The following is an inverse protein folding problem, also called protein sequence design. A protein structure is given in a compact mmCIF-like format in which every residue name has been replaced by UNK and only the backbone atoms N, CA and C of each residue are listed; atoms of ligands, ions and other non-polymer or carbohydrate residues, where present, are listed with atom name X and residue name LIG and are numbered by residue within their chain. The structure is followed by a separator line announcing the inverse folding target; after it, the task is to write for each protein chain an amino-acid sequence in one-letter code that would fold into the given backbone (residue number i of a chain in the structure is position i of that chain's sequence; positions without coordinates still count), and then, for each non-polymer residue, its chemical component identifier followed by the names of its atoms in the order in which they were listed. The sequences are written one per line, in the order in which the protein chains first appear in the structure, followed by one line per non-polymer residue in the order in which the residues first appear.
data_IF_913647763618
#
_entry.id   IF_913647763618
#
_cell.length_a   1.000
_cell.length_b   1.000
_cell.length_c   1.000
_cell.angle_alpha   90.00
_cell.angle_beta   90.00
_cell.angle_gamma   90.00
#
_symmetry.space_group_name_H-M   'P 1'
#
loop_
_entity.id
_entity.type
_entity.pdbx_description
1 polymer ?
#
# COMPACT_ATOMS: atom_id res chain seq x y z
N UNK A 1 6.31 -25.44 8.99
CA UNK A 1 5.76 -27.00 9.35
C UNK A 1 5.29 -27.19 10.77
N UNK A 2 6.42 -27.09 11.59
CA UNK A 2 6.37 -27.50 13.26
C UNK A 2 5.59 -26.99 13.38
N UNK A 3 5.79 -25.64 13.89
CA UNK A 3 4.31 -24.86 14.81
C UNK A 3 2.88 -24.94 14.18
N UNK A 4 2.92 -25.33 12.61
CA UNK A 4 1.41 -25.32 12.23
C UNK A 4 1.33 -26.78 12.54
N UNK A 5 2.08 -27.90 12.28
CA UNK A 5 1.42 -29.23 13.27
C UNK A 5 1.35 -29.02 14.16
N UNK A 6 2.32 -28.00 15.57
CA UNK A 6 1.99 -28.10 17.01
C UNK A 6 0.76 -27.72 17.28
N UNK A 7 0.28 -26.68 16.29
CA UNK A 7 -1.28 -26.05 16.27
C UNK A 7 -1.93 -26.79 16.12
N UNK A 8 -2.19 -27.59 15.17
CA UNK A 8 -3.34 -28.88 14.65
C UNK A 8 -3.50 -29.50 15.68
N UNK A 9 -2.10 -30.29 16.52
CA UNK A 9 -2.02 -30.86 17.21
C UNK A 9 -2.84 -30.74 18.79
N UNK A 10 -2.39 -29.45 19.02
CA UNK A 10 -2.87 -28.94 20.48
C UNK A 10 -4.61 -28.94 20.17
N UNK A 11 -4.77 -28.14 19.40
CA UNK A 11 -6.57 -28.00 18.77
C UNK A 11 -6.58 -29.55 19.28
N UNK A 12 -6.49 -30.18 18.33
CA UNK A 12 -7.25 -31.95 18.45
C UNK A 12 -6.91 -32.53 19.27
N UNK A 13 -6.19 -31.89 20.63
CA UNK A 13 -5.61 -32.60 21.58
C UNK A 13 -6.47 -32.33 23.14
N UNK A 14 -6.51 -30.97 22.86
CA UNK A 14 -7.19 -30.10 24.16
C UNK A 14 -8.40 -29.47 23.32
N UNK A 15 -9.24 -29.70 22.53
CA UNK A 15 -10.30 -29.28 22.11
C UNK A 15 -10.22 -27.60 22.21
N UNK A 16 -8.83 -26.83 21.96
CA UNK A 16 -8.56 -25.38 21.90
C UNK A 16 -10.09 -24.72 21.28
N UNK A 17 -9.93 -25.21 20.03
CA UNK A 17 -10.86 -24.68 19.12
C UNK A 17 -12.20 -25.64 18.14
N UNK A 18 -13.53 -25.41 19.17
CA UNK A 18 -14.28 -26.22 18.79
C UNK A 18 -14.65 -25.71 17.32
N UNK A 19 -14.75 -24.72 16.26
CA UNK A 19 -14.94 -24.64 15.57
C UNK A 19 -13.99 -25.76 14.15
N UNK A 20 -12.67 -25.92 14.29
CA UNK A 20 -12.10 -26.41 13.76
C UNK A 20 -12.51 -28.28 14.22
N UNK A 21 -12.53 -28.58 15.13
CA UNK A 21 -12.91 -29.73 15.12
C UNK A 21 -14.21 -30.06 15.24
N UNK A 22 -15.24 -29.02 14.92
CA UNK A 22 -16.78 -29.32 14.60
C UNK A 22 -16.41 -29.54 13.03
N UNK A 23 -15.97 -28.71 12.15
CA UNK A 23 -16.77 -28.70 10.99
C UNK A 23 -15.36 -28.88 10.06
N UNK A 24 -14.72 -29.40 10.24
CA UNK A 24 -13.09 -29.77 9.82
C UNK A 24 -12.75 -31.07 10.46
N UNK A 25 -12.87 -31.52 11.18
CA UNK A 25 -12.12 -32.87 11.51
C UNK A 25 -13.09 -33.11 12.74
N UNK A 26 -14.52 -33.31 12.28
CA UNK A 26 -15.53 -33.80 13.54
C UNK A 26 -15.35 -35.12 13.87
N UNK A 27 -15.88 -34.67 15.54
CA UNK A 27 -14.69 -36.32 16.22
C UNK A 27 -13.66 -36.52 16.61
N UNK A 28 -13.17 -35.27 16.04
CA UNK A 28 -11.81 -34.94 16.61
C UNK A 28 -11.30 -34.63 18.00
N UNK A 29 -12.19 -34.40 18.93
CA UNK A 29 -12.25 -33.44 20.15
C UNK A 29 -11.18 -34.57 21.33
N UNK A 30 -10.43 -34.17 22.16
CA UNK A 30 -9.65 -34.95 23.04
C UNK A 30 -8.88 -35.85 22.50
N UNK A 31 -8.77 -36.52 21.55
CA UNK A 31 -7.99 -37.45 20.83
C UNK A 31 -6.47 -37.36 21.97
N UNK A 32 -6.55 -38.64 22.00
CA UNK A 32 -5.24 -39.06 22.94
C UNK A 32 -3.72 -37.92 22.62
N UNK A 33 -2.31 -38.38 22.79
CA UNK A 33 -1.37 -38.16 22.39
C UNK A 33 -1.27 -38.48 21.20
N UNK A 34 -0.67 -39.91 20.70
CA UNK A 34 -0.90 -40.56 19.65
C UNK A 34 -1.71 -40.42 18.72
N UNK A 35 -2.93 -40.10 18.80
CA UNK A 35 -3.68 -39.93 17.99
C UNK A 35 -4.03 -38.69 17.34
N UNK A 36 -3.60 -37.59 18.22
CA UNK A 36 -3.75 -36.28 17.50
C UNK A 36 -2.05 -36.36 16.80
N UNK A 37 -1.13 -36.71 17.40
CA UNK A 37 0.18 -36.44 16.82
C UNK A 37 -0.25 -37.15 15.59
N UNK A 38 -0.72 -38.23 15.25
CA UNK A 38 -0.65 -38.82 14.00
C UNK A 38 -1.61 -37.82 12.94
N UNK A 39 -2.96 -37.36 13.50
CA UNK A 39 -3.87 -36.37 12.81
C UNK A 39 -2.80 -35.20 12.62
N UNK A 40 -2.50 -34.60 13.28
CA UNK A 40 -1.62 -33.30 13.40
C UNK A 40 -0.37 -33.78 11.85
N UNK A 41 -0.04 -35.06 12.16
CA UNK A 41 1.09 -35.05 10.93
C UNK A 41 0.15 -35.62 9.50
N UNK A 42 -0.94 -36.24 9.47
CA UNK A 42 -1.59 -36.57 8.37
C UNK A 42 -2.59 -35.54 7.46
N UNK A 43 -3.01 -34.45 8.25
CA UNK A 43 -4.04 -33.26 7.91
C UNK A 43 -3.07 -31.63 7.98
N UNK A 44 -1.57 -32.05 7.86
CA UNK A 44 -1.07 -30.51 8.07
C UNK A 44 -0.78 -30.27 6.37
N UNK A 45 -1.80 -30.37 5.69
CA UNK A 45 -2.44 -30.12 4.24
C UNK A 45 -3.66 -29.67 4.14
N UNK A 46 -4.28 -30.16 4.98
CA UNK A 46 -5.76 -30.07 4.26
C UNK A 46 -6.79 -28.68 3.85
N UNK A 47 -5.87 -27.72 4.79
CA UNK A 47 -6.56 -26.27 4.40
C UNK A 47 -5.54 -25.28 3.59
N UNK A 48 -4.62 -26.32 3.03
CA UNK A 48 -3.99 -25.77 1.55
C UNK A 48 -4.95 -25.50 0.35
N UNK A 49 -5.88 -24.41 0.90
CA UNK A 49 -6.68 -23.50 -0.54
C UNK A 49 -7.88 -24.62 -0.96
N UNK A 50 -8.85 -23.49 -0.77
CA UNK A 50 -9.99 -23.21 -1.00
C UNK A 50 -9.72 -22.80 -2.91
N UNK A 51 -9.28 -23.29 -4.04
CA UNK A 51 -8.80 -23.44 -5.26
C UNK A 51 -9.60 -24.22 -6.27
N UNK A 52 -9.88 -24.26 -6.89
CA UNK A 52 -10.49 -24.96 -8.27
C UNK A 52 -8.56 -25.23 -8.81
N UNK A 53 -7.89 -24.69 -8.55
CA UNK A 53 -6.15 -25.06 -8.84
C UNK A 53 -5.52 -25.72 -8.14
N UNK A 54 -6.11 -25.79 -7.09
CA UNK A 54 -4.70 -27.27 -6.01
C UNK A 54 -4.81 -28.53 -6.45
N UNK A 55 -3.68 -28.58 -7.54
CA UNK A 55 -3.79 -30.11 -8.47
C UNK A 55 -2.58 -30.76 -7.21
N UNK A 56 -2.53 -31.74 -7.03
CA UNK A 56 -1.12 -32.63 -6.76
C UNK A 56 0.28 -31.83 -7.22
N UNK A 57 0.48 -31.16 -8.26
CA UNK A 57 1.65 -30.63 -9.08
C UNK A 57 1.46 -29.49 -7.79
N UNK A 58 0.50 -28.74 -7.44
CA UNK A 58 0.50 -27.08 -6.73
C UNK A 58 1.05 -27.15 -5.24
N UNK A 59 1.39 -28.87 -4.82
CA UNK A 59 1.92 -29.34 -3.62
C UNK A 59 3.51 -28.65 -3.45
N UNK A 60 4.00 -28.36 -4.69
CA UNK A 60 5.47 -28.09 -4.82
C UNK A 60 5.85 -26.44 -4.33
N UNK A 61 4.66 -25.67 -4.35
CA UNK A 61 4.18 -24.29 -4.57
C UNK A 61 3.79 -23.94 -2.91
N UNK A 62 3.86 -24.98 -2.03
CA UNK A 62 3.35 -24.99 -0.36
C UNK A 62 4.18 -25.95 0.42
N UNK A 63 5.12 -27.05 -0.16
CA UNK A 63 5.68 -28.18 0.66
C UNK A 63 7.30 -27.79 -0.17
N UNK A 64 8.83 -27.32 -0.05
CA UNK A 64 9.59 -27.36 -0.53
C UNK A 64 10.57 -28.82 0.50
N UNK A 65 9.80 -29.36 0.23
CA UNK A 65 9.95 -30.65 0.84
C UNK A 65 9.21 -32.44 -0.19
N UNK A 66 10.35 -33.07 -0.71
CA UNK A 66 9.89 -34.13 -1.12
C UNK A 66 9.81 -35.37 0.12
N UNK A 67 8.77 -36.26 -0.47
CA UNK A 67 8.68 -37.07 0.75
C UNK A 67 8.44 -38.67 -0.07
N UNK A 68 9.13 -39.84 0.32
CA UNK A 68 9.26 -40.65 -0.65
C UNK A 68 7.39 -41.35 -1.42
N UNK A 69 7.66 -41.35 -2.86
CA UNK A 69 6.18 -41.88 -2.81
C UNK A 69 5.52 -41.09 -3.42
N UNK A 70 6.46 -39.18 -3.56
CA UNK A 70 5.91 -38.14 -4.27
C UNK A 70 4.35 -37.95 -4.22
N UNK A 71 4.04 -37.35 -5.30
CA UNK A 71 2.56 -37.26 -5.58
C UNK A 71 1.36 -38.36 -5.15
N UNK A 72 2.18 -39.50 -5.02
CA UNK A 72 1.23 -40.95 -4.77
C UNK A 72 1.10 -40.75 -3.27
N UNK A 73 1.94 -40.21 -2.63
CA UNK A 73 1.77 -40.37 -0.87
C UNK A 73 0.53 -39.31 -0.44
N UNK A 74 -0.01 -39.07 -1.27
CA UNK A 74 -1.16 -37.72 -1.10
C UNK A 74 -2.44 -38.24 -1.26
N UNK A 75 -3.68 -38.35 -0.67
CA UNK A 75 -5.05 -38.49 -1.28
C UNK A 75 -5.67 -37.04 -0.83
N UNK A 76 -5.93 -36.40 -2.43
CA UNK A 76 -6.84 -35.15 -2.85
C UNK A 76 -8.27 -35.73 -2.56
N UNK A 77 -8.92 -34.52 -2.04
CA UNK A 77 -10.19 -35.03 -1.91
C UNK A 77 -10.75 -33.09 -2.62
N UNK A 78 -12.00 -33.43 -3.46
CA UNK A 78 -12.42 -32.08 -3.67
C UNK A 78 -13.89 -32.27 -3.84
N UNK A 79 -14.77 -31.24 -3.75
CA UNK A 79 -15.82 -31.43 -4.02
C UNK A 79 -16.52 -30.00 -4.11
N UNK A 80 -16.82 -29.55 -5.57
CA UNK A 80 -16.51 -28.21 -6.44
C UNK A 80 -15.24 -27.42 -6.00
N UNK A 81 -15.31 -26.18 -5.41
CA UNK A 81 -13.93 -25.88 -5.06
C UNK A 81 -12.77 -26.13 -4.01
N UNK A 82 -12.83 -26.83 -3.62
CA UNK A 82 -12.30 -27.38 -2.41
C UNK A 82 -11.53 -28.70 -2.80
N UNK A 83 -10.04 -28.11 -2.25
CA UNK A 83 -9.22 -29.48 -2.56
C UNK A 83 -8.27 -29.46 -1.73
N UNK A 84 -8.45 -30.96 -0.68
CA UNK A 84 -7.26 -31.02 0.20
C UNK A 84 -6.53 -31.81 -0.02
N UNK A 85 -5.06 -32.00 0.92
CA UNK A 85 -4.79 -33.37 0.71
C UNK A 85 -3.78 -33.41 1.78
N UNK A 86 -4.33 -35.14 1.85
CA UNK A 86 -4.04 -35.89 3.11
C UNK A 86 -2.99 -36.75 3.09
N UNK A 87 -2.13 -36.39 3.87
CA UNK A 87 -0.62 -37.71 3.63
C UNK A 87 -1.09 -38.67 4.37
N UNK A 88 -0.66 -40.17 3.20
CA UNK A 88 -1.18 -41.45 3.47
C UNK A 88 0.03 -42.07 3.99
N UNK A 89 1.23 -42.35 4.02
CA UNK A 89 2.33 -43.30 4.48
C UNK A 89 3.48 -42.63 4.71
N UNK A 90 3.92 -41.29 4.15
CA UNK A 90 4.72 -40.75 4.76
C UNK A 90 4.48 -39.38 5.30
N UNK A 91 5.28 -39.04 6.28
CA UNK A 91 4.41 -37.81 6.80
C UNK A 91 5.57 -36.38 7.04
N UNK A 92 5.73 -35.22 6.30
CA UNK A 92 6.45 -34.07 6.21
C UNK A 92 6.82 -33.90 8.13
N UNK A 93 5.94 -34.10 8.89
CA UNK A 93 6.33 -33.72 10.11
C UNK A 93 5.78 -35.19 10.98
N UNK A 94 7.20 -35.93 11.38
CA UNK A 94 7.21 -37.25 12.35
C UNK A 94 6.61 -37.09 13.52
N UNK A 95 5.15 -38.11 13.11
CA UNK A 95 3.93 -37.49 14.74
C UNK A 95 4.87 -37.94 15.90
N UNK A 96 5.95 -38.90 16.23
CA UNK A 96 6.47 -39.06 17.44
C UNK A 96 7.48 -38.06 17.89
N UNK A 97 8.05 -37.56 16.87
CA UNK A 97 9.10 -36.13 17.66
C UNK A 97 8.03 -35.06 16.98
N UNK A 98 7.48 -34.65 16.22
CA UNK A 98 7.03 -33.54 15.88
C UNK A 98 7.86 -32.64 15.63
N UNK A 99 9.10 -33.41 14.66
CA UNK A 99 9.73 -32.48 13.68
C UNK A 99 9.95 -33.07 12.21
N UNK A 100 10.34 -32.08 11.80
CA UNK A 100 10.42 -32.92 10.06
C UNK A 100 11.25 -34.08 10.27
N UNK A 101 10.37 -34.82 9.25
CA UNK A 101 11.07 -36.49 8.89
C UNK A 101 12.12 -37.02 8.42
N UNK A 102 13.20 -37.35 9.20
CA UNK A 102 14.44 -37.31 8.48
C UNK A 102 14.82 -38.11 6.77
N UNK A 103 13.31 -38.52 6.56
CA UNK A 103 13.06 -38.71 4.72
C UNK A 103 12.49 -37.96 3.86
N UNK A 104 12.88 -36.69 4.85
CA UNK A 104 12.16 -35.78 3.87
C UNK A 104 13.25 -34.47 3.12
N UNK A 105 13.23 -35.00 1.88
CA UNK A 105 14.16 -34.42 1.29
C UNK A 105 13.99 -32.68 0.71
N UNK A 106 14.88 -31.47 1.37
CA UNK A 106 14.54 -30.34 1.04
C UNK A 106 14.95 -30.43 -0.43
N UNK A 107 13.58 -29.77 -1.20
CA UNK A 107 13.75 -29.18 -2.67
C UNK A 107 14.57 -27.60 -3.03
N UNK A 108 14.10 -26.79 -1.69
CA UNK A 108 14.39 -25.88 -2.44
C UNK A 108 13.98 -24.50 -1.01
N UNK A 109 14.96 -23.38 -1.10
CA UNK A 109 14.74 -22.25 -0.20
C UNK A 109 13.09 -21.87 -0.05
N UNK A 110 12.71 -21.32 1.42
CA UNK A 110 11.33 -21.30 1.02
C UNK A 110 11.51 -19.42 0.18
N UNK A 111 10.56 -18.89 -0.44
CA UNK A 111 10.42 -17.07 -0.58
C UNK A 111 10.22 -16.68 0.33
N UNK A 112 10.70 -15.51 0.21
CA UNK A 112 10.75 -14.79 1.80
C UNK A 112 9.74 -13.17 1.32
N UNK A 113 8.83 -13.10 1.65
CA UNK A 113 8.14 -12.09 1.73
C UNK A 113 8.50 -11.12 2.36
N UNK A 114 9.34 -10.92 3.18
CA UNK A 114 9.71 -9.74 3.59
C UNK A 114 10.99 -8.72 2.60
N UNK A 115 11.76 -10.39 1.66
CA UNK A 115 12.32 -9.43 0.68
C UNK A 115 11.64 -8.41 -0.91
N UNK A 116 10.53 -9.17 -0.80
CA UNK A 116 9.75 -8.71 -1.65
C UNK A 116 8.61 -7.22 -1.32
N UNK A 117 8.29 -7.35 -0.01
CA UNK A 117 7.63 -5.94 0.59
C UNK A 117 8.73 -4.81 0.91
N UNK A 118 9.73 -5.43 1.24
CA UNK A 118 11.17 -4.43 1.32
C UNK A 118 11.88 -3.72 0.45
N UNK A 119 12.39 -2.64 0.17
CA UNK A 119 13.58 -2.44 -0.73
C UNK A 119 14.68 -1.87 -0.46
N UNK A 120 15.55 -1.42 -0.42
CA UNK A 120 16.72 -0.97 -0.46
C UNK A 120 16.52 0.82 -1.52
N UNK A 121 15.94 1.54 -0.76
CA UNK A 121 15.87 3.24 -1.19
C UNK A 121 17.19 3.89 -1.36
N UNK A 122 17.14 4.74 -1.96
CA UNK A 122 18.47 5.67 -2.19
C UNK A 122 17.60 6.88 -2.19
N UNK A 123 17.18 7.56 -1.41
CA UNK A 123 17.05 9.52 -1.18
C UNK A 123 17.93 10.63 -2.02
N UNK A 124 17.30 11.08 -2.96
CA UNK A 124 18.16 12.47 -3.79
C UNK A 124 17.38 13.38 -3.52
N UNK A 125 18.62 14.47 -3.07
CA UNK A 125 17.37 16.02 -3.31
C UNK A 125 19.05 16.77 -3.64
N UNK A 126 18.22 17.83 -4.81
CA UNK A 126 18.83 18.68 -5.17
C UNK A 126 18.19 20.21 -5.13
N UNK A 127 18.94 21.15 -4.95
CA UNK A 127 18.62 22.61 -4.67
C UNK A 127 19.20 23.75 -5.33
N UNK A 128 19.21 24.50 -5.92
CA UNK A 128 19.70 25.18 -6.76
C UNK A 128 19.01 27.03 -6.35
N UNK A 129 20.12 27.47 -6.27
CA UNK A 129 19.18 29.03 -6.12
C UNK A 129 19.95 29.96 -6.52
N UNK A 130 19.36 30.99 -6.69
CA UNK A 130 20.19 32.72 -7.60
C UNK A 130 19.69 33.69 -6.37
N UNK A 131 20.15 34.22 -5.70
CA UNK A 131 19.80 35.83 -5.49
C UNK A 131 20.68 37.16 -5.81
N UNK A 132 20.06 37.79 -5.67
CA UNK A 132 21.16 39.15 -6.00
C UNK A 132 20.03 40.52 -6.06
N UNK A 133 20.79 41.58 -6.30
CA UNK A 133 20.27 43.16 -5.29
C UNK A 133 21.15 43.98 -6.38
N UNK A 134 20.27 45.13 -6.53
CA UNK A 134 20.67 45.83 -7.66
C UNK A 134 20.13 47.45 -6.45
N UNK A 135 20.24 48.16 -6.76
CA UNK A 135 19.89 50.08 -6.09
C UNK A 135 17.93 49.82 -5.75
N UNK A 136 17.82 48.95 -6.95
CA UNK A 136 16.57 49.47 -7.12
C UNK A 136 15.75 47.83 -7.57
N UNK A 137 16.05 46.79 -7.11
CA UNK A 137 15.44 44.81 -7.35
C UNK A 137 15.80 44.43 -6.42
N UNK A 138 15.55 43.88 -5.77
CA UNK A 138 16.03 42.48 -4.93
C UNK A 138 15.49 41.35 -5.44
N UNK A 139 15.90 39.79 -5.71
CA UNK A 139 15.01 38.86 -6.57
C UNK A 139 16.02 37.93 -6.01
N UNK A 140 14.85 35.93 -5.52
CA UNK A 140 15.74 35.15 -4.92
C UNK A 140 14.80 34.46 -5.91
N UNK A 141 15.59 33.31 -6.53
CA UNK A 141 14.92 32.35 -7.56
C UNK A 141 15.51 31.22 -7.01
N UNK A 142 15.18 30.11 -6.64
CA UNK A 142 15.12 28.13 -6.57
C UNK A 142 14.60 27.81 -7.63
N UNK A 143 14.98 26.37 -7.11
CA UNK A 143 14.53 24.95 -8.10
C UNK A 143 14.98 23.90 -7.10
N UNK A 144 13.96 23.13 -6.49
CA UNK A 144 14.31 21.89 -5.66
C UNK A 144 14.20 20.82 -6.52
N UNK A 145 14.35 19.52 -7.03
CA UNK A 145 13.98 18.36 -7.36
C UNK A 145 14.27 16.92 -6.01
N UNK A 146 13.16 16.31 -5.75
CA UNK A 146 13.37 15.55 -4.41
C UNK A 146 12.98 14.01 -5.35
N UNK A 147 13.42 13.06 -5.39
CA UNK A 147 13.00 11.92 -5.47
C UNK A 147 13.51 10.94 -4.10
N UNK A 148 12.33 10.51 -3.72
CA UNK A 148 12.43 9.66 -2.49
C UNK A 148 11.63 8.15 -2.62
N UNK A 149 11.90 7.32 -3.21
CA UNK A 149 11.90 6.15 -3.28
C UNK A 149 11.64 5.31 -1.93
N UNK A 150 10.52 5.11 -1.43
CA UNK A 150 10.26 4.39 -0.27
C UNK A 150 10.72 3.07 0.30
N UNK A 151 11.02 2.23 1.22
CA UNK A 151 11.44 1.31 1.56
C UNK A 151 10.74 0.26 1.67
N UNK A 152 9.45 0.68 1.50
CA UNK A 152 8.25 -0.74 1.08
C UNK A 152 7.99 -0.29 -0.63
N UNK A 153 7.80 -1.77 -1.07
CA UNK A 153 8.44 -2.07 -2.63
C UNK A 153 7.25 -1.37 -3.72
N UNK A 154 6.84 -0.65 -4.51
CA UNK A 154 5.83 -0.25 -5.28
C UNK A 154 5.37 1.14 -4.79
N UNK A 155 6.14 1.78 -3.74
CA UNK A 155 5.98 2.97 -3.18
C UNK A 155 7.14 4.19 -3.35
N UNK A 156 6.43 5.14 -4.11
CA UNK A 156 7.59 6.16 -3.98
C UNK A 156 6.92 7.72 -4.11
N UNK A 157 7.57 8.72 -3.73
CA UNK A 157 7.39 10.30 -3.54
C UNK A 157 8.84 10.93 -4.48
N UNK A 158 8.18 11.64 -5.81
CA UNK A 158 9.31 12.80 -6.50
C UNK A 158 8.03 14.12 -5.84
N UNK A 159 9.08 15.23 -6.31
CA UNK A 159 8.82 16.60 -6.03
C UNK A 159 9.79 17.61 -6.71
N UNK A 160 9.06 18.25 -7.65
CA UNK A 160 9.60 19.48 -8.28
C UNK A 160 8.99 20.43 -7.53
N UNK A 161 9.89 21.83 -7.27
CA UNK A 161 9.38 22.81 -6.65
C UNK A 161 10.50 23.85 -7.41
N UNK A 162 9.49 24.86 -7.75
CA UNK A 162 10.39 26.37 -8.04
C UNK A 162 9.67 27.41 -6.79
N UNK A 163 10.83 28.25 -6.78
CA UNK A 163 10.17 29.90 -6.43
C UNK A 163 10.85 31.07 -7.13
N UNK A 164 10.21 32.18 -6.82
CA UNK A 164 10.72 33.43 -7.27
C UNK A 164 10.11 34.34 -6.06
N UNK A 165 10.98 35.08 -5.65
CA UNK A 165 10.42 36.13 -5.08
C UNK A 165 11.17 37.68 -6.09
N UNK A 166 10.61 38.70 -6.35
CA UNK A 166 11.08 39.61 -6.42
C UNK A 166 10.34 41.39 -6.21
N UNK A 167 11.19 42.15 -6.02
CA UNK A 167 10.77 43.18 -5.60
C UNK A 167 11.38 44.37 -6.18
N UNK A 168 10.44 45.62 -6.00
CA UNK A 168 11.20 46.47 -7.00
C UNK A 168 10.87 47.45 -6.57
N UNK A 169 11.94 49.00 -6.70
CA UNK A 169 11.59 50.46 -6.25
C UNK A 169 11.50 50.75 -7.83
N UNK A 170 10.12 50.93 -8.05
CA UNK A 170 9.81 51.41 -9.50
C UNK A 170 10.67 52.56 -9.49
N UNK A 171 10.09 53.30 -9.05
CA UNK A 171 10.92 54.95 -8.82
C UNK A 171 10.31 55.31 -7.15
N UNK A 172 10.34 56.52 -7.12
CA UNK A 172 10.65 57.18 -5.00
C UNK A 172 9.34 56.93 -4.58
N UNK A 173 8.15 56.76 -5.02
CA UNK A 173 7.23 56.69 -4.42
C UNK A 173 5.83 55.56 -4.74
N UNK A 174 6.46 54.21 -5.47
CA UNK A 174 6.05 53.07 -6.56
C UNK A 174 7.13 52.17 -6.02
N UNK A 175 6.95 51.01 -5.38
CA UNK A 175 7.34 49.87 -5.15
C UNK A 175 6.07 48.51 -5.74
N UNK A 176 6.89 47.71 -6.28
CA UNK A 176 6.26 46.60 -6.55
C UNK A 176 6.78 45.12 -6.15
N UNK A 177 6.09 44.24 -6.46
CA UNK A 177 6.51 42.69 -5.47
C UNK A 177 5.32 41.54 -6.31
N UNK A 178 6.50 40.22 -6.65
CA UNK A 178 5.83 39.49 -6.72
C UNK A 178 6.35 37.96 -6.24
N UNK A 179 5.84 37.46 -5.61
CA UNK A 179 6.10 36.16 -4.85
C UNK A 179 5.29 34.75 -5.37
N UNK A 180 6.29 34.04 -6.14
CA UNK A 180 5.70 32.58 -6.61
C UNK A 180 6.17 31.52 -5.61
N UNK A 181 4.94 30.40 -5.82
CA UNK A 181 5.70 28.86 -5.71
C UNK A 181 5.14 28.00 -6.56
N UNK A 182 5.24 27.53 -7.21
CA UNK A 182 5.27 26.17 -7.37
C UNK A 182 5.65 24.84 -7.05
N UNK A 183 4.90 23.80 -6.99
CA UNK A 183 5.29 22.50 -6.76
C UNK A 183 4.93 21.60 -7.10
N UNK A 184 5.15 20.34 -7.86
CA UNK A 184 4.69 19.37 -7.85
C UNK A 184 5.11 18.00 -7.64
N UNK A 185 3.98 17.30 -7.49
CA UNK A 185 4.21 16.04 -6.43
C UNK A 185 3.89 14.73 -7.17
N UNK A 186 4.49 13.78 -7.82
CA UNK A 186 4.13 12.65 -7.89
C UNK A 186 3.99 11.57 -7.01
N UNK A 187 3.34 10.63 -6.74
CA UNK A 187 2.76 9.79 -5.79
C UNK A 187 2.31 8.42 -6.24
N UNK A 188 3.18 7.44 -5.85
CA UNK A 188 2.80 6.30 -6.20
C UNK A 188 3.38 5.42 -4.88
N UNK A 189 1.63 4.59 -4.87
CA UNK A 189 1.72 3.68 -3.65
C UNK A 189 1.43 2.29 -4.24
N UNK A 190 1.30 0.64 -3.13
CA UNK A 190 0.22 -0.24 -3.69
C UNK A 190 -0.76 -0.13 -3.37
N UNK A 191 -1.54 -0.14 -4.51
CA UNK A 191 -2.80 0.08 -4.97
C UNK A 191 -3.67 -0.65 -3.68
N UNK A 192 -4.22 0.19 -2.57
CA UNK A 192 -5.09 -0.25 -1.46
C UNK A 192 -6.75 -0.18 -1.76
N UNK A 193 -7.54 -1.19 -1.92
CA UNK A 193 -8.85 -1.45 -2.30
C UNK A 193 -9.44 -0.49 -2.23
N UNK A 194 -10.47 -0.32 -3.33
CA UNK A 194 -11.60 1.20 -3.68
C UNK A 194 -12.54 0.94 -2.47
N UNK A 195 -12.60 1.80 -1.12
CA UNK A 195 -13.62 1.92 -0.68
C UNK A 195 -13.17 2.37 1.24
N UNK A 196 -14.31 2.40 1.48
CA UNK A 196 -14.03 3.06 3.21
C UNK A 196 -13.41 1.74 4.26
N UNK A 197 -12.13 0.73 3.81
CA UNK A 197 -11.40 0.21 4.67
C UNK A 197 -9.98 0.65 5.71
N UNK A 198 -10.56 0.55 6.77
CA UNK A 198 -9.59 0.92 7.85
C UNK A 198 -8.06 0.36 7.33
N UNK A 199 -6.54 1.52 7.07
CA UNK A 199 -5.80 0.88 6.28
C UNK A 199 -5.08 0.26 7.50
N UNK A 200 -5.32 0.27 8.60
CA UNK A 200 -4.60 -0.86 9.33
C UNK A 200 -5.02 -2.71 9.27
N UNK A 201 -6.17 -3.15 8.59
CA UNK A 201 -6.97 -3.94 8.27
C UNK A 201 -6.68 -5.15 7.14
N UNK A 202 -6.25 -4.06 6.19
CA UNK A 202 -6.82 -4.46 4.68
C UNK A 202 -5.77 -5.03 4.53
N UNK A 203 -6.02 -6.47 3.79
CA UNK A 203 -5.44 -7.45 3.20
C UNK A 203 -4.38 -7.39 1.98
N UNK A 204 -4.74 -5.58 1.38
CA UNK A 204 -3.58 -4.95 0.61
C UNK A 204 -2.85 -4.05 1.72
N UNK A 205 -2.81 -4.35 2.51
CA UNK A 205 -1.35 -3.31 3.51
C UNK A 205 -0.19 -4.33 3.24
N UNK A 206 0.97 -3.79 2.49
CA UNK A 206 2.10 -4.79 2.77
C UNK A 206 2.59 -5.62 4.25
N UNK A 207 2.41 -4.36 5.49
CA UNK A 207 2.32 -4.79 6.40
C UNK A 207 1.75 -5.66 6.95
N UNK A 208 0.60 -5.86 6.80
CA UNK A 208 -0.38 -6.85 7.07
C UNK A 208 -0.13 -8.70 6.42
N UNK A 209 0.36 -8.22 5.66
CA UNK A 209 1.12 -8.88 4.56
C UNK A 209 2.34 -9.99 5.15
N UNK A 210 3.76 -8.93 5.16
CA UNK A 210 4.92 -9.10 6.11
C UNK A 210 4.33 -10.26 7.68
N UNK A 211 3.98 -9.58 8.23
CA UNK A 211 3.02 -10.15 9.34
C UNK A 211 1.92 -11.01 9.98
N UNK A 212 1.09 -10.81 8.85
CA UNK A 212 0.07 -11.91 9.16
C UNK A 212 0.30 -13.32 7.91
N UNK A 213 0.96 -13.20 7.28
CA UNK A 213 1.46 -14.20 6.41
C UNK A 213 1.76 -15.79 6.71
N UNK A 214 1.55 -16.55 6.37
CA UNK A 214 2.26 -17.53 6.74
C UNK A 214 3.53 -17.67 5.38
N UNK A 215 4.95 -17.72 5.78
CA UNK A 215 5.75 -18.39 4.67
C UNK A 215 6.22 -19.92 4.33
N UNK A 216 4.43 -20.61 4.18
CA UNK A 216 4.66 -21.63 3.32
C UNK A 216 4.51 -21.58 1.88
N UNK A 217 3.60 -20.58 1.49
CA UNK A 217 3.02 -20.54 0.26
C UNK A 217 4.29 -19.61 -0.56
N UNK A 218 5.02 -20.37 -1.57
CA UNK A 218 5.28 -19.78 -2.51
C UNK A 218 5.42 -18.60 -3.51
N UNK A 219 5.87 -17.74 -3.08
CA UNK A 219 5.51 -16.78 -4.19
C UNK A 219 5.68 -16.56 -5.96
N UNK A 220 6.26 -17.62 -5.77
CA UNK A 220 6.66 -17.94 -7.25
C UNK A 220 6.70 -19.55 -7.53
N UNK A 221 5.81 -19.79 -8.78
CA UNK A 221 5.71 -21.09 -9.33
C UNK A 221 6.79 -22.02 -9.74
N UNK A 222 6.93 -23.29 -9.06
CA UNK A 222 7.55 -24.38 -9.25
C UNK A 222 6.95 -25.46 -9.36
N UNK A 223 7.96 -26.04 -10.03
CA UNK A 223 7.99 -27.96 -10.79
C UNK A 223 7.90 -28.37 -9.50
N UNK A 224 7.14 -29.91 -9.89
CA UNK A 224 7.73 -30.86 -8.76
C UNK A 224 9.08 -31.49 -8.13
N UNK A 225 9.87 -30.67 -8.52
CA UNK A 225 11.43 -30.95 -8.45
C UNK A 225 11.91 -29.57 -7.84
N UNK A 226 11.01 -28.68 -7.14
CA UNK A 226 11.58 -27.37 -6.94
C UNK A 226 12.18 -26.55 -7.69
N UNK A 227 12.09 -26.54 -8.86
CA UNK A 227 12.49 -25.97 -9.91
C UNK A 227 11.84 -24.65 -10.03
N UNK A 228 12.64 -23.40 -10.32
CA UNK A 228 11.53 -22.49 -10.51
C UNK A 228 11.22 -22.03 -12.44
N UNK A 229 10.16 -21.64 -12.41
CA UNK A 229 9.33 -21.96 -13.74
C UNK A 229 9.72 -20.60 -13.86
N UNK A 230 9.54 -20.48 -15.35
CA UNK A 230 9.78 -19.15 -15.79
C UNK A 230 9.27 -18.95 -17.63
N UNK A 231 8.39 -17.80 -17.14
CA UNK A 231 7.32 -17.57 -18.90
C UNK A 231 8.11 -17.53 -19.87
N UNK A 232 7.66 -17.39 -21.35
CA UNK A 232 8.56 -16.98 -22.31
C UNK A 232 9.63 -15.95 -22.14
N UNK A 233 9.26 -14.72 -21.73
CA UNK A 233 9.89 -13.96 -21.66
C UNK A 233 11.32 -13.80 -20.55
N UNK A 234 11.33 -15.05 -19.92
CA UNK A 234 12.76 -15.26 -18.99
C UNK A 234 12.15 -14.77 -17.71
N UNK A 235 10.73 -14.31 -16.79
CA UNK A 235 10.84 -13.81 -15.68
C UNK A 235 9.88 -15.03 -15.31
N UNK A 236 10.22 -14.73 -13.72
CA UNK A 236 9.78 -15.85 -12.89
C UNK A 236 8.07 -15.63 -13.01
N UNK A 237 7.58 -17.16 -12.75
CA UNK A 237 6.28 -17.15 -13.08
C UNK A 237 6.00 -16.93 -11.69
N UNK A 238 4.86 -15.35 -11.18
CA UNK A 238 4.30 -15.55 -9.93
C UNK A 238 2.82 -16.43 -9.91
N UNK A 239 2.57 -16.67 -8.87
CA UNK A 239 1.87 -17.98 -8.46
C UNK A 239 0.07 -16.81 -8.82
N UNK A 240 -0.54 -16.97 -9.72
CA UNK A 240 -1.97 -16.68 -10.07
C UNK A 240 -2.66 -17.73 -9.07
N UNK A 241 -4.12 -16.51 -9.02
CA UNK A 241 -4.76 -17.27 -8.07
C UNK A 241 -5.23 -16.23 -6.96
N UNK A 242 -6.18 -16.26 -5.91
CA UNK A 242 -6.31 -15.70 -4.53
C UNK A 242 -5.27 -16.42 -3.76
N UNK A 243 -4.05 -15.80 -3.51
CA UNK A 243 -3.06 -15.89 -2.61
C UNK A 243 -3.60 -16.57 -1.30
N UNK A 244 -4.04 -17.96 -0.80
CA UNK A 244 -4.43 -18.83 0.27
C UNK A 244 -3.88 -18.62 1.50
N UNK A 245 -4.14 -17.76 2.42
CA UNK A 245 -3.58 -17.95 3.39
C UNK A 245 -3.84 -19.33 4.09
N UNK A 246 -3.16 -20.15 4.51
CA UNK A 246 -3.23 -21.16 5.44
C UNK A 246 -3.59 -20.61 6.65
N UNK A 247 -4.71 -21.08 7.55
CA UNK A 247 -4.95 -20.78 9.35
C UNK A 247 -5.82 -22.17 9.28
N UNK A 248 -5.11 -22.68 10.01
CA UNK A 248 -5.38 -23.94 10.60
C UNK A 248 -6.39 -23.78 11.40
N UNK A 249 -6.03 -22.77 12.14
CA UNK A 249 -7.43 -22.27 13.52
C UNK A 249 -7.97 -21.27 13.07
N UNK A 250 -8.61 -20.85 11.40
CA UNK A 250 -9.37 -19.62 11.09
C UNK A 250 -8.97 -18.88 11.63
N UNK A 251 -8.83 -17.49 11.24
CA UNK A 251 -8.62 -16.26 12.00
C UNK A 251 -9.46 -16.00 12.99
N UNK A 252 -9.18 -16.00 14.18
CA UNK A 252 -10.17 -15.63 15.28
C UNK A 252 -11.18 -14.43 14.89
N UNK A 253 -12.15 -14.83 14.41
CA UNK A 253 -12.83 -13.38 13.89
C UNK A 253 -14.07 -12.85 12.74
N UNK A 254 -13.74 -14.12 12.06
CA UNK A 254 -14.74 -14.11 10.28
C UNK A 254 -15.53 -15.37 10.65
N UNK A 255 -15.84 -15.58 11.91
CA UNK A 255 -17.08 -17.09 11.56
C UNK A 255 -18.29 -16.43 11.63
N UNK A 256 -18.88 -16.91 9.93
CA UNK A 256 -20.63 -16.91 9.94
C UNK A 256 -20.91 -18.17 10.73
N UNK A 257 -21.76 -18.26 11.34
CA UNK A 257 -22.63 -18.97 12.30
C UNK A 257 -22.56 -20.59 10.99
N UNK A 258 -22.31 -20.53 9.93
CA UNK A 258 -22.19 -21.76 9.32
C UNK A 258 -20.97 -22.23 8.96
N UNK A 259 -20.07 -21.86 9.76
CA UNK A 259 -18.83 -22.92 9.76
C UNK A 259 -17.98 -22.53 8.40
N UNK A 260 -18.28 -21.79 7.69
CA UNK A 260 -17.52 -21.38 6.63
C UNK A 260 -16.34 -20.78 7.14
N UNK A 261 -15.44 -21.29 7.20
CA UNK A 261 -14.02 -20.40 7.29
C UNK A 261 -13.86 -20.15 5.82
N UNK A 262 -14.42 -19.23 5.49
CA UNK A 262 -13.85 -18.38 4.68
C UNK A 262 -12.37 -17.90 4.51
N UNK A 263 -11.94 -18.58 4.17
CA UNK A 263 -10.04 -18.38 3.99
C UNK A 263 -10.11 -17.13 2.68
N UNK A 264 -10.27 -16.52 3.51
CA UNK A 264 -10.00 -14.81 2.57
C UNK A 264 -8.83 -14.85 1.58
N UNK A 265 -9.28 -15.38 0.22
CA UNK A 265 -8.37 -15.51 -0.77
C UNK A 265 -7.37 -14.09 -0.41
N UNK A 266 -6.36 -14.18 0.20
CA UNK A 266 -5.79 -13.56 -0.10
C UNK A 266 -4.08 -12.83 -1.09
N UNK A 267 -4.58 -12.32 -1.80
CA UNK A 267 -3.61 -11.62 -3.26
C UNK A 267 -2.20 -12.04 -3.05
N UNK A 268 -1.10 -12.50 -4.09
CA UNK A 268 -0.20 -12.51 -3.92
C UNK A 268 0.26 -11.42 -4.01
N UNK A 269 1.40 -11.02 -3.12
CA UNK A 269 1.56 -9.84 -3.13
C UNK A 269 2.41 -9.34 -4.30
N UNK A 270 3.34 -10.16 -4.82
CA UNK A 270 4.01 -9.50 -6.20
C UNK A 270 3.27 -9.75 -7.31
N UNK A 271 2.22 -10.18 -7.19
CA UNK A 271 1.09 -9.87 -8.23
C UNK A 271 0.63 -8.52 -8.45
N UNK A 272 -0.01 -7.62 -7.07
CA UNK A 272 -0.79 -6.79 -7.03
C UNK A 272 0.27 -5.70 -7.53
N UNK A 273 1.78 -5.95 -6.94
CA UNK A 273 2.58 -4.75 -6.88
C UNK A 273 2.78 -4.95 -8.61
N UNK A 274 2.99 -5.43 -9.21
CA UNK A 274 3.10 -5.89 -10.50
C UNK A 274 1.73 -4.83 -11.62
N UNK A 275 0.95 -5.51 -11.42
CA UNK A 275 -0.57 -5.07 -11.79
C UNK A 275 -1.40 -4.28 -11.16
N UNK A 276 -1.46 -3.78 -10.15
CA UNK A 276 -2.43 -2.67 -9.27
C UNK A 276 -1.81 -1.86 -9.47
N UNK A 277 -2.57 -0.21 -9.66
CA UNK A 277 -2.13 1.45 -9.07
C UNK A 277 -2.88 2.14 -8.16
N UNK A 278 -2.05 2.99 -8.05
CA UNK A 278 -2.38 4.27 -6.76
C UNK A 278 -1.59 5.26 -7.23
N UNK A 279 -2.15 5.82 -8.22
CA UNK A 279 -0.92 7.08 -8.47
C UNK A 279 -2.27 8.38 -8.31
N UNK A 280 -1.04 8.67 -7.89
CA UNK A 280 -1.62 10.51 -7.44
C UNK A 280 -0.68 11.48 -7.61
N UNK A 281 -1.10 12.76 -8.77
CA UNK A 281 -0.07 14.01 -8.96
C UNK A 281 -0.93 15.25 -8.54
N UNK A 282 -0.19 16.03 -8.02
CA UNK A 282 -0.47 17.22 -7.26
C UNK A 282 0.15 18.38 -7.76
N UNK A 283 -0.56 19.44 -8.21
CA UNK A 283 0.39 20.76 -8.45
C UNK A 283 -0.44 21.85 -7.49
N UNK A 284 0.65 22.37 -6.97
CA UNK A 284 0.25 23.34 -6.05
C UNK A 284 1.05 24.94 -6.88
N UNK A 285 -0.10 25.90 -6.59
CA UNK A 285 0.71 27.03 -7.49
C UNK A 285 0.25 28.63 -6.03
N UNK A 286 1.00 29.02 -5.57
CA UNK A 286 1.20 29.94 -4.17
C UNK A 286 1.42 31.17 -5.26
N UNK A 287 0.58 32.34 -5.35
CA UNK A 287 1.15 33.45 -6.02
C UNK A 287 0.80 34.58 -5.25
N UNK A 288 1.03 35.62 -5.40
CA UNK A 288 1.28 37.13 -4.76
C UNK A 288 1.75 38.09 -5.25
N UNK A 289 1.08 38.77 -5.84
CA UNK A 289 1.53 40.12 -6.12
C UNK A 289 1.11 41.63 -5.45
N UNK A 290 2.02 42.37 -5.50
CA UNK A 290 1.42 43.55 -4.73
C UNK A 290 2.32 45.13 -4.93
N UNK A 291 1.62 45.65 -5.05
CA UNK A 291 1.87 47.32 -5.28
C UNK A 291 2.12 48.09 -3.78
N UNK A 292 3.10 48.98 -3.81
CA UNK A 292 2.65 49.84 -2.49
C UNK A 292 2.70 51.54 -2.93
N UNK A 293 2.13 52.04 -2.59
CA UNK A 293 2.42 53.36 -3.01
C UNK A 293 2.30 54.47 -1.99
N UNK A 294 3.58 55.03 -2.25
CA UNK A 294 3.36 56.36 -0.72
C UNK A 294 3.21 58.10 -1.34
N UNK A 295 2.55 58.44 -0.75
CA UNK A 295 2.03 59.90 -1.10
C UNK A 295 2.10 60.80 0.56
N UNK A 296 1.82 62.03 -0.33
CA UNK A 296 1.54 63.45 0.90
C UNK A 296 2.31 63.22 2.21
N UNK A 297 3.60 62.85 1.73
CA UNK A 297 4.51 61.71 2.83
C UNK A 297 4.47 61.19 4.21
N UNK A 298 2.77 61.08 4.53
CA UNK A 298 2.49 60.45 5.81
C UNK A 298 1.23 59.14 5.47
N UNK A 299 1.21 59.10 3.88
CA UNK A 299 0.55 57.73 3.49
C UNK A 299 1.24 56.78 2.76
N UNK A 300 0.98 55.83 3.48
CA UNK A 300 1.01 54.44 2.51
C UNK A 300 0.01 54.16 1.88
N UNK A 301 -0.17 53.39 0.97
CA UNK A 301 -1.54 52.35 0.20
C UNK A 301 -1.05 51.20 -0.25
N UNK A 302 -1.50 50.15 0.22
CA UNK A 302 -1.00 49.11 -0.48
C UNK A 302 -1.99 48.00 -0.76
N UNK A 303 -1.99 47.18 -2.44
CA UNK A 303 -2.75 46.51 -3.19
C UNK A 303 -2.06 45.19 -2.96
N UNK A 304 -2.94 43.66 -2.37
CA UNK A 304 -2.06 42.85 -3.02
C UNK A 304 -3.76 41.88 -3.71
N UNK A 305 -2.57 40.88 -3.83
CA UNK A 305 -3.70 39.63 -5.14
C UNK A 305 -2.79 38.83 -4.49
N UNK A 306 -3.39 37.54 -4.01
CA UNK A 306 -2.72 36.64 -4.15
C UNK A 306 -3.95 35.03 -4.72
N UNK A 307 -3.35 34.64 -5.49
CA UNK A 307 -3.92 33.20 -5.95
C UNK A 307 -3.16 32.08 -5.18
N UNK A 308 -4.23 31.08 -4.50
CA UNK A 308 -3.43 29.49 -4.29
C UNK A 308 -4.65 28.94 -4.76
N UNK A 309 -3.82 27.67 -5.85
CA UNK A 309 -4.31 26.78 -6.28
C UNK A 309 -3.70 25.44 -6.02
N UNK A 310 -4.64 24.52 -5.95
CA UNK A 310 -4.62 22.89 -5.64
C UNK A 310 -5.12 22.04 -6.70
N UNK A 311 -3.99 21.64 -7.62
CA UNK A 311 -4.63 20.33 -8.63
C UNK A 311 -4.31 19.04 -8.24
N UNK A 312 -5.10 18.03 -8.00
CA UNK A 312 -5.09 16.66 -7.83
C UNK A 312 -5.64 16.23 -8.49
N UNK A 313 -4.93 14.87 -8.94
CA UNK A 313 -5.47 14.18 -9.80
C UNK A 313 -4.88 12.94 -8.72
N UNK A 314 -6.01 11.53 -9.11
CA UNK A 314 -5.73 10.06 -8.99
C UNK A 314 -6.24 9.25 -9.39
N UNK A 315 -5.23 8.34 -10.07
CA UNK A 315 -5.49 6.80 -10.55
C UNK A 315 -5.52 5.85 -10.11
N UNK A 316 -6.26 5.35 -10.10
CA UNK A 316 -6.07 3.81 -9.10
C UNK A 316 -6.66 2.92 -10.35
N UNK A 317 -5.99 1.92 -10.19
CA UNK A 317 -6.31 0.62 -11.25
C UNK A 317 -6.04 -0.91 -10.37
N UNK A 318 -7.20 -1.54 -9.79
CA UNK A 318 -7.11 -2.89 -9.44
C UNK A 318 -7.23 -4.33 -10.76
N UNK A 319 -6.59 -4.95 -10.60
CA UNK A 319 -6.30 -6.16 -11.52
C UNK A 319 -8.24 -6.98 -11.28
N UNK A 320 -8.39 -7.64 -11.97
CA UNK A 320 -9.27 -9.01 -12.22
C UNK A 320 -8.82 -9.98 -11.86
N UNK A 321 -7.48 -10.22 -12.04
CA UNK A 321 -7.33 -12.27 -11.54
C UNK A 321 -7.37 -12.02 -10.03
N UNK A 322 -6.42 -11.34 -9.03
CA UNK A 322 -6.41 -11.43 -7.49
C UNK A 322 -6.93 -10.32 -6.94
N UNK A 323 -7.17 -11.10 -5.57
CA UNK A 323 -7.22 -10.12 -4.45
C UNK A 323 -8.90 -9.62 -4.68
N UNK A 324 -9.28 -8.75 -4.16
CA UNK A 324 -10.60 -8.78 -3.56
C UNK A 324 -11.86 -8.09 -4.47
N UNK A 325 -11.03 -7.36 -5.73
CA UNK A 325 -12.23 -7.57 -7.16
C UNK A 325 -12.11 -8.00 -7.97
N UNK A 326 -11.65 -9.49 -7.66
CA UNK A 326 -11.72 -10.58 -8.54
C UNK A 326 -13.23 -11.03 -9.00
N UNK A 327 -14.11 -10.61 -8.00
CA UNK A 327 -15.83 -10.64 -7.57
C UNK A 327 -16.26 -9.76 -8.78
N UNK A 328 -15.93 -8.70 -8.80
CA UNK A 328 -15.84 -7.42 -9.23
C UNK A 328 -15.55 -6.98 -10.51
N UNK A 329 -14.66 -8.13 -10.97
CA UNK A 329 -13.27 -8.48 -12.73
C UNK A 329 -13.05 -6.98 -12.67
N UNK A 330 -12.29 -6.55 -11.38
CA UNK A 330 -11.32 -5.58 -11.22
C UNK A 330 -11.74 -4.53 -11.42
N UNK A 331 -11.28 -3.13 -11.49
CA UNK A 331 -11.61 -1.93 -10.94
C UNK A 331 -10.49 -0.44 -11.63
N UNK A 332 -11.05 0.51 -12.25
CA UNK A 332 -11.15 1.51 -12.37
C UNK A 332 -11.37 2.58 -11.57
N UNK A 333 -10.59 3.55 -11.08
CA UNK A 333 -11.28 4.66 -10.47
C UNK A 333 -9.83 6.41 -11.02
N UNK A 334 -11.06 7.27 -10.98
CA UNK A 334 -10.08 8.52 -10.97
C UNK A 334 -10.87 9.64 -10.54
N UNK A 335 -9.94 10.29 -9.21
CA UNK A 335 -10.45 11.53 -8.90
C UNK A 335 -9.78 12.69 -9.09
N UNK A 336 -10.89 13.77 -9.09
CA UNK A 336 -9.92 14.78 -8.93
C UNK A 336 -10.51 16.18 -8.38
N UNK A 337 -9.23 16.74 -8.30
CA UNK A 337 -10.06 17.33 -6.88
C UNK A 337 -9.11 19.45 -7.95
N UNK A 338 -9.89 20.35 -7.65
CA UNK A 338 -9.51 21.75 -8.08
C UNK A 338 -9.92 22.54 -6.88
N UNK A 339 -8.57 22.80 -6.30
CA UNK A 339 -8.87 24.04 -5.08
C UNK A 339 -8.42 25.01 -5.77
N UNK A 340 -9.34 26.28 -6.02
CA UNK A 340 -8.66 28.09 -6.04
C UNK A 340 -9.34 28.76 -4.92
N UNK A 341 -8.55 29.38 -4.56
CA UNK A 341 -8.75 30.43 -3.33
C UNK A 341 -7.71 31.96 -3.86
N UNK A 342 -8.68 32.45 -4.31
CA UNK A 342 -8.30 34.12 -4.41
C UNK A 342 -8.49 35.06 -3.10
N UNK A 343 -7.73 35.46 -2.61
CA UNK A 343 -7.40 36.82 -2.05
C UNK A 343 -7.06 38.16 -2.19
N UNK A 344 -8.01 39.32 -2.21
CA UNK A 344 -7.32 40.77 -2.72
C UNK A 344 -7.46 41.45 -1.17
N UNK A 345 -6.28 42.48 -1.01
CA UNK A 345 -6.51 43.01 0.35
C UNK A 345 -5.87 44.38 -0.17
N UNK A 346 -6.33 45.50 0.50
CA UNK A 346 -5.78 46.95 -0.08
C UNK A 346 -5.84 47.29 1.76
N UNK A 347 -4.52 48.48 2.03
CA UNK A 347 -4.37 48.85 2.73
C UNK A 347 -4.41 50.33 2.67
N UNK A 348 -4.35 51.02 3.73
CA UNK A 348 -4.35 52.82 3.69
C UNK A 348 -3.70 53.10 5.40
N UNK A 349 -2.17 52.90 5.07
CA UNK A 349 -1.88 53.18 6.44
C UNK A 349 -0.95 55.03 6.63
N UNK A 350 -1.35 55.51 7.58
CA UNK A 350 -1.58 57.08 7.61
C UNK A 350 -0.64 57.27 8.68
N UNK A 351 0.63 57.51 8.67
CA UNK A 351 1.84 57.78 9.82
C UNK A 351 2.26 58.85 10.18
N UNK A 352 1.92 59.86 11.28
CA UNK A 352 2.46 61.73 11.43
C UNK A 352 3.02 61.57 13.06
N UNK A 353 4.00 62.44 12.74
CA UNK A 353 4.63 62.86 14.01
C UNK A 353 4.18 64.24 14.47
N UNK A 354 3.48 63.98 15.73
CA UNK A 354 3.45 65.50 16.12
C UNK A 354 4.40 66.00 17.48
N UNK A 355 5.73 66.54 16.84
CA UNK A 355 6.55 66.73 17.93
C UNK A 355 7.13 65.04 18.41
N UNK A 356 6.82 64.95 20.26
CA UNK A 356 7.21 63.80 21.01
C UNK A 356 6.51 62.80 20.29
N UNK A 357 5.03 63.13 19.72
CA UNK A 357 3.82 62.05 19.61
C UNK A 357 3.45 61.53 18.67
N UNK A 358 4.06 60.02 18.31
CA UNK A 358 3.86 58.98 17.00
C UNK A 358 2.47 58.72 17.02
N UNK A 359 1.84 59.30 15.69
CA UNK A 359 0.41 58.51 15.50
C UNK A 359 0.51 57.72 14.40
N UNK A 360 -0.43 56.13 14.63
CA UNK A 360 -0.32 55.59 13.48
C UNK A 360 -1.88 55.25 13.21
N UNK A 361 -2.41 55.12 12.11
CA UNK A 361 -3.91 54.78 11.72
C UNK A 361 -4.03 53.83 10.09
N UNK A 362 -4.47 52.98 10.90
CA UNK A 362 -4.64 51.79 9.52
C UNK A 362 -5.95 51.48 9.12
N UNK A 363 -6.48 51.51 7.50
CA UNK A 363 -7.61 50.85 7.51
C UNK A 363 -7.68 49.73 6.02
N UNK A 364 -8.19 49.03 6.14
CA UNK A 364 -7.90 47.87 5.69
C UNK A 364 -9.07 47.37 4.85
N UNK A 365 -9.57 46.89 3.62
CA UNK A 365 -10.41 46.35 2.85
C UNK A 365 -9.85 44.81 2.60
N UNK A 366 -10.74 43.68 3.08
CA UNK A 366 -10.17 42.03 2.57
C UNK A 366 -11.54 41.79 1.33
N UNK A 367 -10.89 41.00 0.69
CA UNK A 367 -12.29 39.96 -0.41
C UNK A 367 -11.36 38.86 -0.97
N UNK A 368 -11.97 37.80 0.27
CA UNK A 368 -11.81 36.21 -0.27
C UNK A 368 -12.91 35.74 -1.47
N UNK A 369 -12.90 34.67 -2.02
CA UNK A 369 -13.44 34.02 -3.03
C UNK A 369 -12.28 33.06 -3.13
N UNK A 370 -13.13 31.46 -2.62
CA UNK A 370 -12.53 30.25 -2.91
C UNK A 370 -13.55 29.53 -4.06
N UNK A 371 -13.45 28.44 -4.39
CA UNK A 371 -14.03 27.82 -5.34
C UNK A 371 -13.07 26.23 -5.28
N UNK A 372 -14.45 25.37 -4.42
CA UNK A 372 -13.57 23.77 -4.69
C UNK A 372 -14.45 22.81 -5.23
N UNK A 373 -13.85 21.78 -6.15
CA UNK A 373 -14.46 21.46 -7.22
C UNK A 373 -14.16 19.98 -7.16
N UNK A 374 -14.50 18.48 -6.45
CA UNK A 374 -14.32 17.37 -6.58
C UNK A 374 -15.18 16.80 -7.92
N UNK A 375 -14.53 15.88 -8.56
CA UNK A 375 -14.96 14.57 -9.35
C UNK A 375 -14.12 13.63 -9.17
N UNK A 376 -15.34 12.82 -8.93
CA UNK A 376 -14.97 11.20 -8.66
C UNK A 376 -15.68 10.54 -10.08
N UNK A 377 -14.54 9.19 -10.41
CA UNK A 377 -15.33 8.18 -11.76
C UNK A 377 -14.86 7.09 -11.03
N UNK A 378 -15.81 5.81 -11.44
CA UNK A 378 -15.46 4.53 -10.60
C UNK A 378 -16.14 4.04 -12.26
N UNK A 379 -15.31 2.86 -12.81
CA UNK A 379 -15.87 1.87 -13.64
C UNK A 379 -15.10 0.39 -13.09
N UNK A 380 -16.17 -0.45 -12.39
CA UNK A 380 -16.13 -2.03 -12.78
C UNK A 380 -15.84 -2.65 -14.02
N UNK A 381 -15.67 -3.40 -14.29
CA UNK A 381 -16.17 -4.33 -15.15
C UNK A 381 -17.00 -5.52 -14.88
N UNK A 382 -17.92 -4.88 -15.84
CA UNK A 382 -18.95 -6.03 -15.85
C UNK A 382 -19.07 -7.10 -16.77
#
# INVERSE_FOLDING_TARGET
YEMMWQSIYNTVRYGSNEAYTTNVAPGSENMTHDEAALFASQHLFDYVGNTSTFQANSLANWMYYKLPGGTQNYKTTGSGNVTSATMLNYYLIDPKTGKISNYAEKLYDVDNWEDLAYQKAFRQEYNLSVSGATDKTDYYISAGYLEDPSYISGSKFNRFNVRSNINTQVNKWLKAGINMAYSRRDMQSPATRYGNRTPGTSIENVFYWVNGYSTMPSIYQRDENGNMMYDAQGNKIVIEGPGQQYSPLGTAGTRDKTGTTSLQAKPNLQYMLDNDRDEKVINDLNMRGYVEAKFLKDFTFQASVAVDQSYQMQYRYVNNKHGNAVGERGGMGRAYWDYLNVNMQQTLNWNHDYGKHHVDALIGHEYNWWKNQTLNYKAAYS
#
